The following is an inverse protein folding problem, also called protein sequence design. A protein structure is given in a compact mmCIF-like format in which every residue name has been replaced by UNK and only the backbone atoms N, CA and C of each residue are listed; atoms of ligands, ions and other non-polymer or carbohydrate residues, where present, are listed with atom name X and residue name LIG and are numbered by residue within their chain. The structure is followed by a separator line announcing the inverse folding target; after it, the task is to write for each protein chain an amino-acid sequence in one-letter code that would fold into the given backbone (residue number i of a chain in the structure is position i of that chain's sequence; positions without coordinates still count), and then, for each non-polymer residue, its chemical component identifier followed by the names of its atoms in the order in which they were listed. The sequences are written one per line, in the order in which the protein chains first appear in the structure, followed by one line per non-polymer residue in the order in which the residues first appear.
data_IF_019404668264
#
_entry.id   IF_019404668264
#
_cell.length_a   1.000
_cell.length_b   1.000
_cell.length_c   1.000
_cell.angle_alpha   90.00
_cell.angle_beta   90.00
_cell.angle_gamma   90.00
#
_symmetry.space_group_name_H-M   'P 1'
#
loop_
_entity.id
_entity.type
_entity.pdbx_description
1 polymer ?
#
# COMPACT_ATOMS: atom_id res chain seq x y z
N UNK A 1 10.32 6.33 -9.33
CA UNK A 1 9.82 7.77 -8.89
C UNK A 1 9.70 7.75 -7.56
N UNK A 2 9.45 8.86 -6.78
CA UNK A 2 9.08 8.73 -5.09
C UNK A 2 8.11 9.44 -4.63
N UNK A 3 7.48 9.53 -3.73
CA UNK A 3 6.78 10.13 -2.99
C UNK A 3 7.03 11.15 -1.98
N UNK A 4 6.11 11.40 -1.01
CA UNK A 4 6.23 12.30 -0.01
C UNK A 4 4.95 12.15 0.70
N UNK A 5 5.29 11.18 2.65
CA UNK A 5 4.73 10.70 3.77
C UNK A 5 5.02 11.73 4.45
N UNK A 6 4.24 12.50 5.08
CA UNK A 6 4.59 13.88 6.35
C UNK A 6 5.52 14.62 5.68
N UNK A 7 6.73 14.71 6.68
CA UNK A 7 7.96 15.65 6.56
C UNK A 7 8.96 14.76 5.61
N UNK A 8 8.72 13.55 4.99
CA UNK A 8 9.71 12.78 4.41
C UNK A 8 8.87 12.38 2.95
N UNK A 9 9.97 13.54 2.19
CA UNK A 9 9.80 13.67 0.65
C UNK A 9 10.51 12.39 -0.16
N UNK A 10 11.39 11.55 0.91
CA UNK A 10 12.14 10.48 -0.25
C UNK A 10 11.59 9.12 -0.24
N UNK A 11 10.06 9.01 -0.15
CA UNK A 11 9.47 7.70 0.29
C UNK A 11 9.40 6.52 -0.96
N UNK A 12 9.57 5.58 -0.97
CA UNK A 12 9.53 4.56 -2.28
C UNK A 12 8.56 3.12 -1.35
N UNK A 13 7.83 2.25 -2.20
CA UNK A 13 7.58 1.29 -1.33
C UNK A 13 8.73 -0.14 -1.66
N UNK A 14 8.16 -1.30 -0.63
CA UNK A 14 9.16 -1.99 -1.28
C UNK A 14 7.46 -3.21 -0.74
N UNK A 15 7.84 -4.03 -2.19
CA UNK A 15 6.18 -4.71 -2.56
C UNK A 15 6.74 -6.63 -2.20
N UNK A 16 5.38 -7.07 -1.63
CA UNK A 16 5.84 -8.22 -1.58
C UNK A 16 4.11 -9.20 -1.19
N UNK A 17 4.80 -10.68 -0.60
CA UNK A 17 3.35 -10.84 -0.25
C UNK A 17 3.09 -10.76 0.83
N UNK A 18 1.57 -10.53 1.07
CA UNK A 18 1.43 -10.66 2.84
C UNK A 18 0.81 -11.67 2.95
N UNK A 19 1.40 -12.84 3.71
CA UNK A 19 0.60 -14.09 4.45
C UNK A 19 0.58 -14.77 3.29
N UNK A 20 -0.58 -15.69 2.89
CA UNK A 20 -0.92 -16.49 1.86
C UNK A 20 -1.09 -16.07 0.44
N UNK A 21 -1.14 -16.81 -0.10
CA UNK A 21 -1.87 -16.74 -1.78
C UNK A 21 -1.18 -15.76 -2.40
N UNK A 22 -2.26 -14.80 -3.21
CA UNK A 22 -2.04 -13.78 -4.01
C UNK A 22 -2.03 -12.72 -3.35
N UNK A 23 -2.10 -12.77 -1.67
CA UNK A 23 -2.47 -11.00 -1.21
C UNK A 23 -1.10 -10.63 -1.40
N UNK A 24 -1.12 -8.74 -1.26
CA UNK A 24 -0.47 -8.47 -2.23
C UNK A 24 0.26 -7.73 -0.62
N UNK A 25 1.64 -7.18 -0.24
CA UNK A 25 2.38 -6.53 0.93
C UNK A 25 2.38 -5.41 0.77
N UNK A 26 2.34 -4.53 0.92
CA UNK A 26 2.86 -3.14 0.48
C UNK A 26 3.34 -2.24 2.07
N UNK A 27 4.38 -1.75 1.60
CA UNK A 27 5.14 -0.98 2.94
C UNK A 27 5.80 -0.16 2.31
N UNK A 28 5.80 1.15 2.85
CA UNK A 28 6.59 2.53 2.26
C UNK A 28 7.80 2.29 3.64
N UNK A 29 8.84 3.02 2.72
CA UNK A 29 10.30 3.35 3.20
C UNK A 29 10.68 4.51 2.78
N UNK A 30 12.08 4.40 3.26
CA UNK A 30 12.67 6.11 2.88
C UNK A 30 13.64 5.08 1.91
N UNK A 31 14.03 5.72 0.81
CA UNK A 31 14.41 5.46 -0.73
C UNK A 31 16.00 5.46 0.07
N UNK A 32 16.60 6.16 0.61
CA UNK A 32 18.29 6.51 1.11
C UNK A 32 18.40 4.97 2.28
N UNK A 33 17.76 5.36 3.64
CA UNK A 33 17.99 4.54 4.49
C UNK A 33 17.51 3.12 4.18
N UNK A 34 16.21 2.98 3.73
CA UNK A 34 15.38 2.08 3.79
C UNK A 34 14.84 1.72 5.28
N UNK A 35 15.15 2.84 5.94
CA UNK A 35 14.25 2.92 7.21
C UNK A 35 12.42 2.51 6.85
N UNK A 36 11.88 1.61 7.76
CA UNK A 36 10.28 1.32 7.15
C UNK A 36 9.80 2.33 8.40
N UNK A 37 8.63 3.02 7.10
CA UNK A 37 7.67 4.25 7.76
C UNK A 37 6.85 3.50 8.38
N UNK A 38 5.77 3.50 7.14
CA UNK A 38 4.81 2.51 7.34
C UNK A 38 4.28 1.40 6.37
N UNK A 39 3.25 0.38 7.41
CA UNK A 39 2.67 -0.32 6.33
C UNK A 39 1.33 -0.34 5.87
N UNK A 40 1.21 -0.49 4.92
CA UNK A 40 -0.43 -0.31 4.18
C UNK A 40 -1.32 -1.05 4.35
N UNK A 41 -0.38 -2.50 4.07
CA UNK A 41 -1.48 -3.71 4.01
C UNK A 41 -1.46 -4.45 4.79
N UNK A 42 -2.27 -5.05 5.04
CA UNK A 42 -3.14 -5.86 6.13
C UNK A 42 -3.37 -7.41 6.04
N UNK A 43 -3.01 -8.53 6.81
CA UNK A 43 -3.11 -9.56 6.35
C UNK A 43 -4.41 -10.02 6.31
N UNK A 44 -5.15 -10.49 5.96
CA UNK A 44 -6.82 -11.31 5.87
C UNK A 44 -6.72 -12.34 5.78
N UNK A 45 -6.94 -13.47 6.40
CA UNK A 45 -6.86 -14.97 5.88
C UNK A 45 -8.28 -15.47 5.26
N UNK A 46 -8.90 -14.82 5.57
CA UNK A 46 -10.75 -14.94 5.34
C UNK A 46 -10.73 -14.36 4.18
N UNK A 47 -9.90 -13.50 3.57
CA UNK A 47 -10.49 -13.23 1.91
C UNK A 47 -9.54 -13.84 0.86
N UNK A 48 -10.16 -13.73 -0.25
CA UNK A 48 -10.00 -14.54 -1.71
C UNK A 48 -8.95 -13.34 -2.20
N UNK A 49 -8.02 -13.10 -2.40
CA UNK A 49 -7.16 -12.25 -2.74
C UNK A 49 -7.18 -12.32 -4.35
N UNK A 50 -7.45 -11.68 -5.57
CA UNK A 50 -7.10 -11.68 -6.78
C UNK A 50 -6.02 -11.19 -6.78
N UNK A 51 -5.26 -11.16 -7.93
CA UNK A 51 -4.27 -10.06 -8.35
C UNK A 51 -4.63 -8.77 -9.10
N UNK A 52 -4.09 -7.62 -8.30
CA UNK A 52 -4.87 -6.28 -8.41
C UNK A 52 -5.75 -5.80 -7.17
N UNK A 53 -5.91 -6.91 -6.48
CA UNK A 53 -6.81 -6.58 -5.11
C UNK A 53 -6.10 -6.87 -3.85
N UNK A 54 -6.08 -5.52 -2.75
CA UNK A 54 -5.62 -5.83 -1.71
C UNK A 54 -6.09 -5.09 -0.71
N UNK A 55 -5.59 -5.77 0.57
CA UNK A 55 -6.57 -5.46 1.84
C UNK A 55 -5.51 -4.17 2.42
N UNK A 56 -6.11 -3.08 2.47
CA UNK A 56 -5.56 -1.83 2.40
C UNK A 56 -5.93 -1.45 4.10
N UNK A 57 -4.89 -0.65 5.22
CA UNK A 57 -5.33 -0.09 6.11
C UNK A 57 -5.86 1.06 5.76
N UNK A 58 -7.22 1.32 6.75
CA UNK A 58 -7.88 2.19 6.71
C UNK A 58 -7.62 3.40 8.01
N UNK A 59 -6.10 3.26 8.69
CA UNK A 59 -6.03 4.37 9.40
C UNK A 59 -4.50 4.98 9.24
N UNK A 60 -4.66 6.31 10.13
CA UNK A 60 -3.32 7.29 9.58
C UNK A 60 -2.37 6.62 9.03
N UNK A 61 -1.55 7.39 8.49
CA UNK A 61 -0.37 6.90 8.07
C UNK A 61 0.76 8.18 7.68
N UNK A 62 0.50 9.22 7.51
CA UNK A 62 0.92 10.45 7.69
C UNK A 62 0.24 11.93 8.02
N UNK A 63 1.22 11.81 8.95
CA UNK A 63 0.50 13.50 9.75
C UNK A 63 1.12 14.72 9.09
N UNK A 64 0.43 15.65 8.19
CA UNK A 64 1.19 16.82 7.51
C UNK A 64 0.02 18.07 8.46
N UNK A 65 1.17 19.06 9.16
CA UNK A 65 0.63 19.94 9.84
C UNK A 65 -0.04 20.74 9.01
N UNK A 66 0.41 21.16 7.40
CA UNK A 66 -0.87 21.50 6.75
C UNK A 66 -1.76 20.80 6.05
N UNK A 67 -1.95 19.67 5.91
CA UNK A 67 -2.84 19.25 4.69
C UNK A 67 -4.03 18.01 6.15
N UNK A 68 -3.48 18.23 6.99
CA UNK A 68 -4.01 16.93 8.21
C UNK A 68 -3.38 15.77 7.89
N UNK A 69 -3.96 14.87 8.75
CA UNK A 69 -3.79 13.53 8.96
C UNK A 69 -4.27 12.37 7.47
N UNK A 70 -3.77 11.49 6.99
CA UNK A 70 -4.23 10.58 5.74
C UNK A 70 -4.09 9.49 6.00
N UNK A 71 -4.84 8.97 5.67
CA UNK A 71 -5.25 7.29 5.54
C UNK A 71 -4.32 6.45 4.19
N UNK A 72 -3.85 4.91 4.80
CA UNK A 72 -2.84 4.44 4.22
C UNK A 72 -4.15 4.49 2.56
N UNK A 73 -5.16 4.80 2.52
CA UNK A 73 -5.93 4.36 0.81
C UNK A 73 -6.36 6.10 0.94
N UNK A 74 -5.99 6.96 1.54
CA UNK A 74 -5.78 8.45 0.81
C UNK A 74 -5.18 8.50 -0.26
N UNK A 75 -3.63 7.84 0.71
CA UNK A 75 -2.21 8.29 0.04
C UNK A 75 -2.03 7.22 -1.04
N UNK A 76 -2.36 6.16 -1.21
CA UNK A 76 -2.25 5.45 -2.22
C UNK A 76 -3.44 5.80 -3.73
N UNK A 77 -4.95 6.29 -3.00
CA UNK A 77 -5.61 6.92 -3.84
C UNK A 77 -4.96 8.34 -4.64
N UNK A 78 -4.40 9.06 -4.30
CA UNK A 78 -3.20 10.43 -4.26
C UNK A 78 -2.37 10.02 -5.20
N UNK A 79 -1.91 8.61 -5.39
CA UNK A 79 -0.96 8.24 -6.35
C UNK A 79 -1.45 7.74 -7.19
N UNK A 80 -2.26 7.44 -7.26
CA UNK A 80 -3.60 6.63 -8.30
C UNK A 80 -3.01 5.10 -8.36
N UNK A 81 -2.57 4.80 -7.28
CA UNK A 81 -2.68 3.43 -7.25
C UNK A 81 -3.57 2.88 -6.61
N UNK A 82 -4.14 2.80 -5.51
CA UNK A 82 -5.84 3.07 -5.42
C UNK A 82 -6.73 3.37 -6.57
N UNK A 83 -7.46 2.69 -7.26
CA UNK A 83 -8.26 2.94 -7.97
C UNK A 83 -9.69 2.91 -7.89
N UNK A 84 -10.33 2.04 -6.78
CA UNK A 84 -11.36 1.78 -6.08
C UNK A 84 -11.38 1.03 -5.35
N UNK A 85 -12.27 1.72 -4.04
CA UNK A 85 -12.39 0.83 -3.19
C UNK A 85 -14.03 -0.03 -3.23
N UNK A 86 -13.47 -1.39 -2.98
CA UNK A 86 -14.62 -2.65 -3.33
C UNK A 86 -15.71 -2.75 -1.92
N UNK A 87 -14.95 -2.71 -1.05
CA UNK A 87 -15.50 -3.01 0.61
C UNK A 87 -14.50 -2.27 2.13
N UNK A 88 -15.57 -1.98 2.59
CA UNK A 88 -14.82 -1.38 4.02
C UNK A 88 -15.08 -2.45 4.82
N UNK A 89 -14.87 -3.04 5.78
CA UNK A 89 -14.91 -4.29 7.09
C UNK A 89 -13.43 -3.37 8.06
N UNK A 90 -13.97 -4.25 9.17
CA UNK A 90 -13.11 -4.98 10.18
C UNK A 90 -11.74 -6.16 9.85
N UNK A 91 -10.76 -6.42 10.08
CA UNK A 91 -10.40 -7.53 10.55
C UNK A 91 -9.75 -7.64 11.57
N UNK A 92 -9.94 -8.61 13.07
CA UNK A 92 -9.31 -8.52 14.19
C UNK A 92 -9.33 -7.02 15.10
N UNK A 93 -10.36 -6.52 14.65
CA UNK A 93 -10.88 -5.01 15.12
C UNK A 93 -9.82 -3.98 14.38
N UNK A 94 -9.60 -4.49 13.88
CA UNK A 94 -8.26 -3.27 12.41
C UNK A 94 -9.19 -2.88 11.56
N UNK A 95 -9.42 -1.58 10.94
CA UNK A 95 -10.33 -1.09 9.84
C UNK A 95 -9.44 -0.92 8.82
N UNK A 96 -10.19 -1.74 7.75
CA UNK A 96 -9.45 -2.06 6.70
C UNK A 96 -10.03 -1.85 5.20
N UNK A 97 -9.84 -1.79 4.28
CA UNK A 97 -10.72 -1.56 2.76
C UNK A 97 -10.21 -2.63 1.53
N UNK A 98 -10.91 -3.03 1.24
CA UNK A 98 -10.56 -4.09 0.18
C UNK A 98 -10.41 -3.36 -1.04
N UNK A 99 -9.24 -2.90 -1.99
CA UNK A 99 -9.25 -2.44 -2.91
C UNK A 99 -8.61 -2.39 -3.94
N UNK A 100 -9.53 -2.34 -5.14
CA UNK A 100 -8.41 -2.41 -6.78
C UNK A 100 -6.97 -1.76 -6.60
N UNK A 101 -6.42 -2.34 -6.68
CA UNK A 101 -4.61 -1.94 -7.18
C UNK A 101 -4.77 -1.24 -8.48
N UNK A 102 -3.61 -0.23 -9.18
CA UNK A 102 -3.12 -0.14 -10.35
C UNK A 102 -1.83 -0.75 -9.81
N UNK A 103 -1.24 -2.37 -10.55
CA UNK A 103 -0.25 -2.88 -10.15
C UNK A 103 0.97 -1.84 -10.81
N UNK A 104 0.92 -1.00 -11.81
CA UNK A 104 2.15 -0.92 -13.15
C UNK A 104 2.50 0.37 -12.19
N UNK A 105 1.60 1.13 -11.88
CA UNK A 105 1.75 2.41 -11.06
C UNK A 105 2.10 2.13 -9.75
N UNK A 106 1.51 1.12 -8.93
CA UNK A 106 2.42 0.77 -7.39
C UNK A 106 3.96 0.61 -8.12
N UNK A 107 4.33 -0.40 -9.06
CA UNK A 107 5.66 -0.71 -9.52
C UNK A 107 6.28 0.63 -9.78
N UNK A 108 6.02 1.78 -10.17
CA UNK A 108 6.55 3.13 -10.84
C UNK A 108 7.29 3.39 -9.18
N UNK A 109 6.29 3.62 -7.90
CA UNK A 109 6.75 3.61 -6.81
C UNK A 109 7.73 2.72 -5.67
N UNK A 110 7.93 1.98 -6.24
CA UNK A 110 8.52 0.79 -5.34
C UNK A 110 10.01 0.49 -6.04
N UNK A 111 10.33 0.23 -4.91
CA UNK A 111 12.10 0.10 -4.96
C UNK A 111 12.55 -1.42 -5.19
N UNK A 112 11.39 -1.89 -4.98
CA UNK A 112 11.84 -3.71 -4.53
C UNK A 112 10.55 -4.06 -4.92
N UNK A 113 10.67 -5.33 -5.48
CA UNK A 113 9.28 -6.16 -6.18
C UNK A 113 9.58 -7.19 -5.59
N UNK A 114 9.31 -8.32 -5.18
CA UNK A 114 9.39 -9.83 -4.56
C UNK A 114 7.60 -10.14 -5.26
N UNK A 115 7.07 -9.55 -5.36
CA UNK A 115 5.27 -10.32 -5.56
C UNK A 115 5.01 -10.83 -6.97
N UNK A 116 5.30 -11.89 -7.16
CA UNK A 116 5.80 -12.96 -7.92
C UNK A 116 4.30 -13.42 -8.95
N UNK A 117 3.31 -12.89 -8.48
CA UNK A 117 1.78 -12.89 -8.95
C UNK A 117 1.39 -12.13 -10.08
N UNK A 118 2.36 -11.18 -10.10
CA UNK A 118 2.18 -9.87 -11.30
C UNK A 118 3.80 -9.90 -11.96
N UNK A 119 4.45 -9.82 -12.92
CA UNK A 119 5.38 -9.62 -13.27
C UNK A 119 5.53 -7.66 -13.88
N UNK A 120 6.42 -6.93 -13.22
CA UNK A 120 6.03 -5.66 -13.91
C UNK A 120 7.04 -5.51 -15.14
N UNK A 121 6.29 -4.63 -15.77
CA UNK A 121 6.83 -4.73 -16.99
C UNK A 121 7.81 -3.67 -17.11
N UNK A 122 8.96 -3.87 -17.81
CA UNK A 122 10.28 -2.66 -17.80
C UNK A 122 10.44 -2.13 -19.23
#
# INVERSE_FOLDING_TARGET
MLFTLGNNENCCFIVGHEGKEKAIGITAIDADTEEKLATFTWPDKNANHEVGVATILNEFVEEDEREGCKTAIEVLEKLGIVEKVLKKYDVDCVDVALCSINLDKLAQYSKRWSYSEYEVKK
#
